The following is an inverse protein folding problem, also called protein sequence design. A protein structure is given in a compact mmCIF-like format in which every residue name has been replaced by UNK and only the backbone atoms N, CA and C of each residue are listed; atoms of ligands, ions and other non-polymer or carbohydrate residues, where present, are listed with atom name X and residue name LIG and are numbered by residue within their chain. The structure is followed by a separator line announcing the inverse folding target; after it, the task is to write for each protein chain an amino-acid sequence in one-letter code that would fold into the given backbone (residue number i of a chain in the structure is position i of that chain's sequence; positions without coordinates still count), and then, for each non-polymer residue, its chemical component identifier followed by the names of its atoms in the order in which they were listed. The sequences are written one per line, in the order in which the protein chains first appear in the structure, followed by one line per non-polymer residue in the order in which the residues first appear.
data_IF_728517255834
#
_entry.id   IF_728517255834
#
_cell.length_a   1.000
_cell.length_b   1.000
_cell.length_c   1.000
_cell.angle_alpha   90.00
_cell.angle_beta   90.00
_cell.angle_gamma   90.00
#
_symmetry.space_group_name_H-M   'P 1'
#
loop_
_entity.id
_entity.type
_entity.pdbx_description
1 polymer ?
#
# COMPACT_ATOMS: atom_id res chain seq x y z
N UNK A 1 -19.39 -28.68 3.43
CA UNK A 1 -18.41 -27.57 4.20
C UNK A 1 -19.29 -26.78 5.13
N UNK A 2 -19.47 -26.44 6.29
CA UNK A 2 -19.89 -25.05 6.67
C UNK A 2 -19.93 -23.81 6.20
N UNK A 3 -20.86 -23.30 5.85
CA UNK A 3 -21.23 -21.27 5.47
C UNK A 3 -19.86 -20.67 5.83
N UNK A 4 -19.63 -21.03 7.69
CA UNK A 4 -18.76 -19.95 8.35
C UNK A 4 -17.13 -20.73 7.72
N UNK A 5 -17.12 -21.93 7.94
CA UNK A 5 -15.83 -22.25 7.11
C UNK A 5 -15.25 -22.08 5.25
N UNK A 6 -16.15 -21.99 4.67
CA UNK A 6 -16.19 -21.44 3.51
C UNK A 6 -15.77 -20.18 3.19
N UNK A 7 -16.37 -19.15 4.28
CA UNK A 7 -16.09 -17.69 4.57
C UNK A 7 -14.51 -17.93 4.90
N UNK A 8 -13.99 -18.28 6.27
CA UNK A 8 -12.74 -18.19 6.79
C UNK A 8 -11.60 -18.57 6.32
N UNK A 9 -12.02 -19.87 5.07
CA UNK A 9 -11.16 -20.68 4.09
C UNK A 9 -10.76 -19.17 3.10
N UNK A 10 -11.85 -18.47 2.35
CA UNK A 10 -11.63 -17.33 1.32
C UNK A 10 -10.90 -16.45 2.54
N UNK A 11 -11.16 -15.52 3.44
CA UNK A 11 -10.24 -14.48 3.72
C UNK A 11 -8.90 -15.23 4.27
N UNK A 12 -8.94 -16.28 4.99
CA UNK A 12 -7.39 -16.74 4.88
C UNK A 12 -6.70 -17.15 3.27
N UNK A 13 -7.45 -17.01 2.06
CA UNK A 13 -6.37 -17.16 1.00
C UNK A 13 -6.93 -16.25 0.69
N UNK A 14 -7.07 -14.67 0.69
CA UNK A 14 -6.74 -13.39 0.50
C UNK A 14 -5.63 -13.26 1.14
N UNK A 15 -5.33 -13.44 3.36
CA UNK A 15 -4.17 -13.11 3.66
C UNK A 15 -2.94 -13.51 2.95
N UNK A 16 -3.12 -15.04 2.62
CA UNK A 16 -2.31 -15.57 2.36
C UNK A 16 -1.59 -15.09 0.51
N UNK A 17 -2.27 -14.56 0.11
CA UNK A 17 -1.82 -14.45 -1.05
C UNK A 17 -1.43 -12.88 -1.48
N UNK A 18 -1.87 -11.90 -0.34
CA UNK A 18 -1.26 -11.00 -0.17
C UNK A 18 0.20 -10.80 0.65
N UNK A 19 0.40 -12.02 1.49
CA UNK A 19 1.67 -12.46 2.12
C UNK A 19 2.44 -13.00 1.04
N UNK A 20 2.36 -13.94 0.43
CA UNK A 20 3.09 -14.17 -0.96
C UNK A 20 3.67 -13.18 -1.78
N UNK A 21 2.83 -12.64 -2.60
CA UNK A 21 2.99 -11.19 -3.24
C UNK A 21 4.22 -10.55 -2.47
N UNK A 22 3.89 -9.96 -1.74
CA UNK A 22 4.65 -8.94 -0.58
C UNK A 22 6.03 -9.47 -0.62
N UNK A 23 6.29 -10.98 -0.56
CA UNK A 23 7.44 -11.86 -0.12
C UNK A 23 7.77 -11.92 -1.64
N UNK A 24 7.37 -12.09 -2.61
CA UNK A 24 8.20 -12.14 -3.83
C UNK A 24 8.14 -10.73 -4.11
N UNK A 25 7.62 -9.83 -4.25
CA UNK A 25 8.00 -8.67 -4.33
C UNK A 25 9.36 -8.18 -3.68
N UNK A 26 9.70 -8.64 -2.55
CA UNK A 26 10.53 -8.13 -1.73
C UNK A 26 12.12 -9.25 -2.34
N UNK A 27 11.88 -10.22 -2.48
CA UNK A 27 12.60 -11.22 -3.31
C UNK A 27 13.05 -10.40 -4.77
N UNK A 28 12.18 -10.16 -5.46
CA UNK A 28 12.69 -9.58 -6.45
C UNK A 28 13.69 -7.87 -6.55
N UNK A 29 12.80 -7.39 -6.27
CA UNK A 29 13.11 -5.85 -5.54
C UNK A 29 14.17 -5.52 -4.79
N UNK A 30 13.96 -6.25 -3.71
CA UNK A 30 14.49 -6.01 -2.85
C UNK A 30 13.60 -4.53 -1.71
N UNK A 31 12.98 -4.13 -2.14
CA UNK A 31 11.56 -3.54 -1.89
C UNK A 31 10.01 -3.71 -1.05
N UNK A 32 9.51 -3.27 -0.34
CA UNK A 32 8.35 -3.51 0.37
C UNK A 32 7.24 -3.14 -0.83
N UNK A 33 5.91 -3.22 -0.29
CA UNK A 33 4.95 -2.87 -1.52
C UNK A 33 4.91 -1.05 -1.44
N UNK A 34 4.43 -0.94 -0.58
CA UNK A 34 4.75 0.58 -0.05
C UNK A 34 5.88 1.42 -0.87
N UNK A 35 7.17 0.45 -0.87
CA UNK A 35 7.94 1.81 -1.46
C UNK A 35 7.93 1.49 -3.15
N UNK A 36 7.77 0.69 -3.46
CA UNK A 36 7.46 0.36 -4.62
C UNK A 36 6.52 1.25 -5.53
N UNK A 37 5.00 1.46 -5.00
CA UNK A 37 4.36 2.38 -5.05
C UNK A 37 4.85 3.61 -4.76
N UNK A 38 5.16 4.21 -3.77
CA UNK A 38 6.18 5.73 -3.90
C UNK A 38 6.66 5.60 -5.35
N UNK A 39 7.84 4.80 -5.42
CA UNK A 39 8.42 5.07 -6.70
C UNK A 39 7.85 4.85 -7.69
N UNK A 40 6.62 4.47 -8.16
CA UNK A 40 5.53 4.49 -9.10
C UNK A 40 4.92 5.52 -9.29
N UNK A 41 4.48 6.49 -8.10
CA UNK A 41 3.85 7.61 -7.75
C UNK A 41 4.83 9.03 -8.49
N UNK A 42 6.02 8.67 -8.17
CA UNK A 42 7.27 9.88 -8.25
C UNK A 42 6.91 9.26 -9.88
N UNK A 43 7.22 8.49 -10.54
CA UNK A 43 7.65 7.98 -11.87
C UNK A 43 6.42 9.02 -12.27
N UNK A 44 5.32 8.93 -12.02
CA UNK A 44 3.72 8.55 -12.98
C UNK A 44 3.58 10.48 -13.08
N UNK A 45 3.98 10.94 -12.21
CA UNK A 45 3.75 12.51 -12.06
C UNK A 45 5.13 13.28 -12.08
N UNK A 46 5.98 12.67 -11.88
CA UNK A 46 7.20 13.58 -13.18
C UNK A 46 8.06 14.38 -11.28
N UNK A 47 7.77 16.06 -11.80
CA UNK A 47 8.38 16.58 -10.15
C UNK A 47 7.24 16.94 -9.49
N UNK A 48 7.08 16.11 -8.51
CA UNK A 48 6.45 15.58 -7.06
C UNK A 48 6.87 16.17 -5.67
N UNK A 49 5.92 16.91 -4.88
CA UNK A 49 6.41 17.53 -3.51
C UNK A 49 5.89 16.22 -2.84
N UNK A 50 6.69 15.95 -1.38
CA UNK A 50 6.24 14.70 -0.43
C UNK A 50 4.53 15.10 -0.01
N UNK A 51 4.23 16.17 0.17
CA UNK A 51 2.72 16.14 0.00
C UNK A 51 2.02 16.03 -0.76
N UNK A 52 2.11 16.37 -1.57
CA UNK A 52 1.25 15.65 -3.16
C UNK A 52 1.80 13.87 -2.99
N UNK A 53 2.49 13.61 -2.78
CA UNK A 53 3.09 11.67 -3.07
C UNK A 53 2.33 11.40 -0.99
N UNK A 54 2.40 12.16 -0.32
CA UNK A 54 1.49 11.45 1.24
C UNK A 54 -0.15 11.26 0.67
N UNK A 55 -1.08 13.02 -0.09
CA UNK A 55 -2.17 12.74 -0.60
C UNK A 55 -2.27 11.65 -1.57
N UNK A 56 -1.81 11.37 -2.75
CA UNK A 56 -2.11 10.15 -3.95
C UNK A 56 -1.87 8.83 -2.89
N UNK A 57 -1.23 8.85 -1.89
CA UNK A 57 -1.13 7.53 -1.41
C UNK A 57 -1.77 7.34 -0.26
N UNK A 58 -2.90 8.47 -0.04
CA UNK A 58 -3.53 8.39 1.39
C UNK A 58 -2.74 8.10 2.49
N UNK A 59 -1.54 8.53 2.60
CA UNK A 59 -0.43 8.34 4.09
C UNK A 59 -0.58 9.76 4.79
N UNK A 60 0.11 9.40 5.35
CA UNK A 60 0.50 10.66 6.48
C UNK A 60 1.75 11.08 5.64
N UNK A 61 2.20 12.09 5.98
CA UNK A 61 3.46 13.19 5.12
C UNK A 61 4.84 12.44 6.33
N UNK A 62 4.66 12.11 7.63
CA UNK A 62 5.51 11.45 8.53
C UNK A 62 6.21 9.88 7.92
N UNK A 63 4.89 9.39 7.39
CA UNK A 63 5.72 8.15 6.47
C UNK A 63 5.76 8.37 5.47
N UNK A 64 4.98 8.73 4.57
CA UNK A 64 5.93 9.39 3.65
C UNK A 64 7.52 9.71 3.38
N UNK A 65 7.86 10.32 4.44
CA UNK A 65 9.42 11.42 4.61
C UNK A 65 10.21 9.99 4.86
N UNK A 66 9.40 9.02 5.91
CA UNK A 66 10.23 7.56 6.28
C UNK A 66 10.35 6.76 5.23
N UNK A 67 9.55 6.35 4.51
CA UNK A 67 9.90 5.79 2.93
C UNK A 67 10.44 6.52 2.26
N UNK A 68 10.35 7.68 2.10
CA UNK A 68 11.65 8.73 1.07
C UNK A 68 13.34 8.62 1.64
N UNK A 69 13.39 8.81 2.98
CA UNK A 69 14.76 8.48 3.92
C UNK A 69 15.05 7.08 3.64
N UNK A 70 14.41 6.37 3.49
CA UNK A 70 15.06 5.28 3.81
C UNK A 70 15.35 4.31 2.08
N UNK A 71 14.53 5.23 0.83
CA UNK A 71 14.84 5.19 -0.93
C UNK A 71 15.76 5.91 -1.19
N UNK A 72 15.86 7.41 -0.21
CA UNK A 72 17.05 8.18 -0.65
C UNK A 72 18.81 7.34 -0.27
N UNK A 73 18.41 6.44 1.07
CA UNK A 73 19.64 5.66 1.44
C UNK A 73 19.85 4.30 0.94
N UNK A 74 19.08 4.59 -0.12
CA UNK A 74 19.85 2.98 -0.68
C UNK A 74 19.83 3.72 -2.36
N UNK A 75 19.80 5.02 -2.36
CA UNK A 75 20.11 5.91 -3.82
C UNK A 75 19.44 5.69 -4.28
N UNK A 76 18.09 5.44 -4.41
CA UNK A 76 16.56 5.01 -5.49
C UNK A 76 15.83 6.40 -5.60
N UNK A 77 16.00 7.57 -4.77
CA UNK A 77 15.40 8.73 -5.01
C UNK A 77 16.22 9.52 -4.40
N UNK A 78 15.78 10.78 -4.86
CA UNK A 78 16.87 11.85 -4.44
C UNK A 78 15.56 13.29 -4.62
N UNK A 79 16.04 13.98 -2.84
CA UNK A 79 15.45 15.16 -2.94
C UNK A 79 16.14 16.74 -3.78
N UNK A 80 15.42 17.30 -4.16
CA UNK A 80 15.45 18.79 -4.97
C UNK A 80 14.51 19.64 -4.75
N UNK A 81 15.07 20.80 -3.95
CA UNK A 81 14.51 22.20 -3.71
C UNK A 81 14.24 22.58 -4.90
N UNK A 82 13.04 22.97 -5.01
CA UNK A 82 12.51 23.83 -6.23
C UNK A 82 13.05 24.80 -6.09
N UNK A 83 13.01 25.59 -7.19
CA UNK A 83 14.08 26.97 -8.07
C UNK A 83 13.06 28.23 -7.59
N UNK A 84 11.67 27.69 -7.99
CA UNK A 84 10.77 28.81 -7.73
C UNK A 84 10.69 29.06 -6.48
N UNK A 85 10.09 28.26 -5.49
CA UNK A 85 9.55 28.30 -4.13
C UNK A 85 10.47 27.62 -3.30
N UNK A 86 11.43 28.17 -2.57
CA UNK A 86 12.67 27.11 -1.78
C UNK A 86 11.84 26.35 -0.37
N UNK A 87 10.42 26.73 -0.25
CA UNK A 87 9.52 26.04 0.74
C UNK A 87 9.26 24.63 -0.15
N UNK A 88 9.12 24.11 -1.40
CA UNK A 88 8.71 22.84 -1.63
C UNK A 88 10.20 22.15 -1.95
N UNK A 89 10.58 20.79 -1.40
CA UNK A 89 11.10 20.05 -1.78
C UNK A 89 10.55 18.74 -2.41
N UNK A 90 11.09 18.61 -4.50
CA UNK A 90 10.87 17.49 -4.89
C UNK A 90 11.55 16.16 -4.62
N UNK A 91 10.20 14.82 -5.25
CA UNK A 91 11.35 13.91 -5.02
C UNK A 91 11.33 13.38 -6.20
N UNK A 92 12.51 12.65 -6.73
CA UNK A 92 12.86 12.22 -8.47
C UNK A 92 13.52 10.86 -7.69
N UNK A 93 13.68 10.26 -8.96
CA UNK A 93 13.76 8.51 -9.34
C UNK A 93 15.59 8.96 -9.78
N UNK A 94 16.01 8.35 -9.45
CA UNK A 94 17.42 7.51 -9.96
C UNK A 94 17.05 6.58 -11.16
N UNK A 95 18.14 6.49 -12.15
CA UNK A 95 18.24 5.63 -12.90
C UNK A 95 18.16 4.04 -12.59
N UNK A 96 18.93 3.51 -10.92
CA UNK A 96 18.64 2.09 -10.42
C UNK A 96 17.45 2.20 -10.20
N UNK A 97 16.60 3.60 -9.49
CA UNK A 97 15.35 2.95 -9.14
C UNK A 97 14.03 2.97 -10.73
N UNK A 98 14.47 3.51 -11.84
CA UNK A 98 14.02 2.83 -13.26
C UNK A 98 13.86 1.40 -13.11
N UNK A 99 15.17 1.12 -13.70
CA UNK A 99 15.70 -0.25 -13.92
C UNK A 99 14.76 -1.24 -12.95
N UNK A 100 14.94 -0.87 -11.44
CA UNK A 100 14.05 -1.53 -10.65
C UNK A 100 12.48 -1.64 -10.92
N UNK A 101 12.03 -0.34 -11.03
CA UNK A 101 10.78 -0.58 -11.61
C UNK A 101 10.55 -1.62 -12.65
N UNK A 102 11.33 -1.28 -14.01
CA UNK A 102 10.98 -2.20 -15.14
C UNK A 102 10.81 -3.76 -14.59
N UNK A 103 11.95 -4.24 -13.51
CA UNK A 103 11.87 -5.84 -12.77
C UNK A 103 10.85 -5.92 -12.18
N UNK A 104 10.09 -5.15 -11.42
CA UNK A 104 9.02 -5.42 -10.40
C UNK A 104 7.87 -5.94 -11.03
N UNK A 105 7.44 -7.39 -10.05
CA UNK A 105 6.28 -7.59 -10.49
C UNK A 105 4.87 -6.77 -10.40
N UNK A 106 3.88 -6.98 -11.35
CA UNK A 106 2.84 -5.86 -11.24
C UNK A 106 2.59 -6.12 -9.91
N UNK A 107 1.86 -4.82 -9.24
CA UNK A 107 1.21 -4.91 -7.75
C UNK A 107 0.14 -5.60 -7.91
N UNK A 108 -0.16 -6.23 -6.43
CA UNK A 108 -1.44 -6.91 -6.68
C UNK A 108 -2.39 -5.87 -6.82
N UNK A 109 -2.11 -5.27 -5.92
CA UNK A 109 -3.19 -4.20 -5.95
C UNK A 109 -4.09 -3.40 -7.33
N UNK A 110 -2.63 -3.29 -8.35
CA UNK A 110 -3.06 -3.29 -9.74
C UNK A 110 -3.81 -4.50 -10.49
N UNK A 111 -3.56 -5.77 -10.72
CA UNK A 111 -3.96 -6.78 -10.48
C UNK A 111 -5.41 -6.71 -10.66
N UNK A 112 -5.56 -6.71 -8.79
CA UNK A 112 -6.81 -6.58 -8.71
C UNK A 112 -7.83 -5.63 -9.24
N UNK A 113 -7.48 -4.56 -9.39
CA UNK A 113 -8.25 -3.21 -9.71
C UNK A 113 -8.55 -3.31 -11.30
N UNK A 114 -7.57 -3.90 -12.08
CA UNK A 114 -7.83 -4.37 -13.55
C UNK A 114 -8.98 -5.62 -13.19
N UNK A 115 -9.08 -6.37 -12.66
CA UNK A 115 -10.29 -7.36 -12.50
C UNK A 115 -11.54 -7.17 -12.32
N UNK A 116 -11.15 -6.08 -11.13
CA UNK A 116 -12.45 -5.48 -10.41
C UNK A 116 -12.93 -4.78 -11.08
N UNK A 117 -12.39 -3.59 -12.15
CA UNK A 117 -13.28 -2.84 -13.31
C UNK A 117 -13.67 -3.43 -14.13
N UNK A 118 -13.27 -4.58 -14.73
CA UNK A 118 -14.03 -5.87 -15.78
C UNK A 118 -15.68 -6.26 -14.76
N UNK A 119 -15.83 -6.14 -13.95
CA UNK A 119 -16.80 -6.72 -13.04
C UNK A 119 -18.32 -5.97 -13.10
N UNK A 120 -19.68 -6.36 -13.76
CA UNK A 120 -20.83 -5.66 -13.55
C UNK A 120 -20.36 -4.48 -12.46
N UNK A 121 -21.44 -3.28 -12.37
CA UNK A 121 -21.99 -2.55 -11.12
C UNK A 121 -22.79 -3.84 -10.23
N UNK A 122 -23.69 -4.67 -10.07
CA UNK A 122 -23.76 -5.19 -9.04
C UNK A 122 -23.19 -6.27 -8.37
N UNK A 123 -22.03 -6.93 -9.06
CA UNK A 123 -20.98 -7.64 -8.68
C UNK A 123 -20.33 -6.81 -7.76
N UNK A 124 -19.78 -6.06 -8.29
CA UNK A 124 -18.57 -4.28 -7.77
C UNK A 124 -19.16 -4.09 -6.05
N UNK A 125 -20.96 -3.92 -6.58
CA UNK A 125 -21.37 -3.58 -5.24
C UNK A 125 -21.97 -4.55 -4.02
N UNK A 126 -21.88 -6.37 -4.59
CA UNK A 126 -22.10 -7.46 -3.57
C UNK A 126 -20.77 -7.45 -2.92
N UNK A 127 -19.75 -7.32 -3.68
CA UNK A 127 -17.96 -7.41 -2.98
C UNK A 127 -17.76 -6.60 -2.17
N UNK A 128 -18.21 -5.18 -2.55
CA UNK A 128 -17.66 -4.50 -1.17
C UNK A 128 -18.70 -4.27 -0.11
N UNK A 129 -20.08 -4.52 -0.29
CA UNK A 129 -21.09 -5.31 0.75
C UNK A 129 -20.82 -6.09 1.71
N UNK A 130 -20.29 -7.13 1.20
CA UNK A 130 -19.67 -8.44 1.56
C UNK A 130 -18.33 -7.92 2.44
N UNK A 131 -17.37 -7.10 1.78
CA UNK A 131 -16.38 -7.31 2.36
C UNK A 131 -16.72 -5.93 3.78
N UNK A 132 -17.35 -4.93 3.70
CA UNK A 132 -17.97 -3.90 4.86
C UNK A 132 -19.00 -5.07 6.02
N UNK A 133 -19.44 -5.54 5.41
CA UNK A 133 -19.91 -6.67 6.60
C UNK A 133 -18.99 -8.00 7.26
N UNK A 134 -17.91 -7.99 6.71
CA UNK A 134 -16.89 -9.06 7.35
C UNK A 134 -16.24 -8.08 8.18
N UNK A 135 -15.74 -6.74 7.66
CA UNK A 135 -15.36 -6.37 8.55
C UNK A 135 -15.46 -5.56 9.45
N UNK A 136 -17.38 -5.73 9.68
CA UNK A 136 -17.98 -4.88 10.97
C UNK A 136 -17.71 -6.63 12.07
N UNK A 137 -18.08 -7.62 11.35
CA UNK A 137 -18.13 -8.60 12.28
C UNK A 137 -16.63 -8.79 12.71
N UNK A 138 -15.79 -8.52 12.43
CA UNK A 138 -14.14 -8.70 13.01
C UNK A 138 -13.89 -7.45 13.74
N UNK A 139 -15.00 -6.49 13.65
CA UNK A 139 -14.83 -5.51 14.73
C UNK A 139 -13.33 -4.68 14.06
N UNK A 140 -13.48 -4.41 12.50
CA UNK A 140 -12.18 -3.96 12.25
C UNK A 140 -12.75 -2.55 11.34
N UNK A 141 -13.62 -2.10 11.61
CA UNK A 141 -14.11 -0.92 11.16
C UNK A 141 -13.42 0.45 11.60
N UNK A 142 -12.96 0.33 12.33
CA UNK A 142 -11.86 1.60 13.17
C UNK A 142 -10.98 1.58 12.77
N UNK A 143 -10.23 0.54 11.89
CA UNK A 143 -8.72 0.12 11.58
C UNK A 143 -8.53 0.81 10.54
N UNK A 144 -8.00 1.66 10.61
CA UNK A 144 -7.22 2.94 9.47
C UNK A 144 -6.46 1.31 8.47
N UNK A 145 -7.07 1.80 7.33
CA UNK A 145 -6.57 0.99 6.73
C UNK A 145 -6.20 1.78 5.40
N UNK A 146 -5.14 1.62 5.53
CA UNK A 146 -3.62 2.52 4.07
C UNK A 146 -4.10 1.69 2.58
N UNK A 147 -4.46 2.51 1.69
CA UNK A 147 -4.61 2.30 0.17
C UNK A 147 -4.35 1.09 -0.30
N UNK A 148 -3.18 0.44 0.40
CA UNK A 148 -2.38 -0.49 0.09
C UNK A 148 -2.31 -1.86 0.63
N UNK A 149 -2.72 -2.61 -0.21
CA UNK A 149 -2.72 -3.82 -0.17
C UNK A 149 -1.42 -4.75 0.35
N UNK A 150 -1.18 -4.67 1.89
CA UNK A 150 0.13 -5.22 2.21
C UNK A 150 0.17 -5.65 3.15
N UNK A 151 0.53 -6.72 3.74
CA UNK A 151 1.14 -7.49 4.86
C UNK A 151 2.27 -7.13 5.58
N UNK A 152 2.38 -6.06 6.47
CA UNK A 152 3.41 -5.55 7.04
C UNK A 152 3.20 -4.14 7.84
N UNK A 153 4.34 -3.93 8.31
CA UNK A 153 4.47 -2.10 8.76
C UNK A 153 4.94 -1.16 7.97
N UNK A 154 3.97 -0.24 7.56
CA UNK A 154 4.83 1.09 7.08
C UNK A 154 6.04 1.49 7.45
N UNK A 155 5.75 1.47 9.06
CA UNK A 155 7.16 1.53 9.78
C UNK A 155 6.89 1.09 11.29
N UNK A 156 7.82 0.74 12.16
CA UNK A 156 7.56 0.00 13.35
C UNK A 156 7.33 1.11 14.08
N UNK A 157 7.52 2.05 13.97
CA UNK A 157 7.02 3.35 15.11
C UNK A 157 5.74 3.87 14.76
N UNK A 158 5.24 4.15 13.36
CA UNK A 158 3.61 4.58 13.25
C UNK A 158 2.96 3.92 13.63
N UNK A 159 3.29 2.26 14.33
CA UNK A 159 2.05 1.70 14.74
C UNK A 159 2.27 1.65 16.57
N UNK A 160 2.84 2.18 16.35
CA UNK A 160 2.57 2.46 18.66
C UNK A 160 1.40 2.85 18.97
N UNK A 161 0.45 3.60 18.06
CA UNK A 161 -0.53 4.15 18.35
C UNK A 161 -2.04 3.30 17.59
N UNK A 162 -1.92 2.14 17.46
CA UNK A 162 -2.63 1.11 17.13
C UNK A 162 -3.24 0.32 18.58
N UNK A 163 -4.37 1.22 18.88
CA UNK A 163 -5.21 0.61 19.82
C UNK A 163 -5.47 -0.77 19.72
N UNK A 164 -4.97 -1.53 20.78
CA UNK A 164 -5.63 -2.96 20.29
C UNK A 164 -6.86 -3.61 20.29
N UNK A 165 -7.67 -4.35 19.78
CA UNK A 165 -8.62 -4.68 19.18
C UNK A 165 -9.09 -5.41 20.57
N UNK A 166 -9.93 -4.86 20.69
CA UNK A 166 -10.76 -5.06 22.28
C UNK A 166 -11.85 -6.31 21.32
N UNK A 167 -11.79 -7.55 21.75
CA UNK A 167 -13.10 -8.40 21.82
C UNK A 167 -14.02 -8.00 22.72
N UNK A 168 -15.56 -8.05 22.80
CA UNK A 168 -15.82 -8.28 23.75
C UNK A 168 -15.89 -9.57 24.43
N UNK A 169 -16.23 -9.18 25.52
CA UNK A 169 -15.82 -10.08 26.22
C UNK A 169 -17.40 -11.14 26.73
N UNK A 170 -17.35 -12.12 26.35
CA UNK A 170 -18.11 -13.71 26.27
C UNK A 170 -19.21 -13.50 27.35
#
# INVERSE_FOLDING_TARGET
MNSIEAVLVALRRVIRATDLHSKHLAKTTGLTAPQILLLQTIRDQGEVTIGEIANEMSLSQATVTTIIDRLEKRGLVYRQRSKTDKRKVHAHLTNEAIETLKSAPIPLQDQFARQYADLQEWEQTMIISSLQRVAEMMNAQHIDASPVLYVGTFDKQANAEEKPIEYPKS
#
